data_IF_518284851813
#
_entry.id   IF_518284851813
#
_cell.length_a   1.000
_cell.length_b   1.000
_cell.length_c   1.000
_cell.angle_alpha   90.00
_cell.angle_beta   90.00
_cell.angle_gamma   90.00
#
_symmetry.space_group_name_H-M   'P 1'
#
loop_
_entity.id
_entity.type
_entity.pdbx_description
1 polymer ?
#
# COMPACT_ATOMS: atom_id res chain seq x y z
N UNK A 1 1.24 20.85 11.58
CA UNK A 1 1.14 19.91 12.72
C UNK A 1 1.87 18.53 12.63
N UNK A 2 2.11 18.07 13.62
CA UNK A 2 3.36 17.21 13.72
C UNK A 2 2.78 15.37 13.47
N UNK A 3 3.47 14.54 12.97
CA UNK A 3 3.08 13.15 12.39
C UNK A 3 1.21 13.22 11.91
N UNK A 4 1.21 14.18 11.06
CA UNK A 4 -0.45 13.85 10.24
C UNK A 4 -0.49 12.30 9.21
N UNK A 5 -1.48 12.26 9.63
CA UNK A 5 -1.92 11.07 8.95
C UNK A 5 -3.42 11.43 8.71
N UNK A 6 -3.73 12.37 7.77
CA UNK A 6 -5.35 12.81 7.50
C UNK A 6 -5.32 12.60 6.65
N UNK A 7 -4.57 12.01 5.62
CA UNK A 7 -4.36 11.44 3.73
C UNK A 7 -4.46 9.95 3.96
N UNK A 8 -4.47 9.28 4.84
CA UNK A 8 -3.63 7.87 5.30
C UNK A 8 -5.11 6.96 5.13
N UNK A 9 -5.11 6.12 4.66
CA UNK A 9 -5.85 4.85 4.95
C UNK A 9 -5.83 3.84 6.04
N UNK A 10 -6.33 3.78 6.98
CA UNK A 10 -5.93 2.75 7.93
C UNK A 10 -6.00 1.34 7.76
N UNK A 11 -6.36 0.97 6.86
CA UNK A 11 -6.82 -0.46 5.93
C UNK A 11 -5.62 -1.00 5.28
N UNK A 12 -4.93 0.22 4.54
CA UNK A 12 -4.04 -0.03 3.43
C UNK A 12 -2.97 0.70 3.67
N UNK A 13 -2.94 1.13 5.12
CA UNK A 13 -1.59 2.20 5.43
C UNK A 13 -0.86 2.75 4.56
N UNK A 14 -1.53 3.41 3.29
CA UNK A 14 -1.50 4.44 1.96
C UNK A 14 -1.76 5.32 2.55
N UNK A 15 -1.38 6.01 1.27
CA UNK A 15 -1.94 8.04 1.96
C UNK A 15 -1.93 8.36 0.38
N UNK A 16 -2.80 9.48 0.13
CA UNK A 16 -3.02 10.12 -1.05
C UNK A 16 -1.77 11.35 -1.45
N UNK A 17 -1.31 11.48 -0.22
CA UNK A 17 0.17 12.52 -0.32
C UNK A 17 1.48 12.09 0.31
N UNK A 18 2.01 12.32 -0.03
CA UNK A 18 3.52 11.90 0.20
C UNK A 18 4.10 12.32 1.29
N UNK A 19 4.05 13.13 1.43
CA UNK A 19 4.96 13.80 2.74
C UNK A 19 3.93 13.21 3.92
N UNK A 20 2.41 13.23 4.17
CA UNK A 20 2.00 12.98 5.21
C UNK A 20 1.82 11.24 5.39
N UNK A 21 2.16 10.73 4.04
CA UNK A 21 2.66 9.06 4.45
C UNK A 21 4.05 9.13 5.12
N UNK A 22 5.03 9.82 4.98
CA UNK A 22 6.42 10.19 5.33
C UNK A 22 5.87 10.27 6.92
N UNK A 23 5.09 11.56 7.13
CA UNK A 23 5.02 12.10 8.50
C UNK A 23 4.40 10.73 9.24
N UNK A 24 3.41 9.96 9.05
CA UNK A 24 2.22 8.80 9.21
C UNK A 24 3.33 8.24 9.78
N UNK A 25 4.43 7.59 8.78
CA UNK A 25 5.62 6.17 8.90
C UNK A 25 6.40 6.44 10.21
N UNK A 26 6.87 8.05 10.09
CA UNK A 26 7.61 8.07 11.73
C UNK A 26 6.80 8.32 12.47
N UNK A 27 5.70 8.33 12.53
CA UNK A 27 5.31 8.82 13.96
C UNK A 27 5.19 7.59 15.07
N UNK A 28 5.52 7.50 16.60
CA UNK A 28 5.32 6.65 17.24
C UNK A 28 4.12 5.57 17.67
N UNK A 29 3.28 6.12 16.74
CA UNK A 29 1.44 5.05 16.64
C UNK A 29 2.01 4.10 15.70
N UNK A 30 2.92 4.18 14.77
CA UNK A 30 3.38 3.20 13.48
C UNK A 30 4.62 2.54 13.91
N UNK A 31 5.13 2.57 15.00
CA UNK A 31 6.49 1.93 15.24
C UNK A 31 6.59 0.93 15.00
N UNK A 32 5.26 0.02 15.60
CA UNK A 32 5.37 -1.20 15.36
C UNK A 32 5.17 -2.18 13.86
N UNK A 33 3.87 -1.52 13.27
CA UNK A 33 4.44 -1.32 11.53
C UNK A 33 5.69 -0.62 10.90
N UNK A 34 6.04 -0.30 11.71
CA UNK A 34 7.75 0.51 10.64
C UNK A 34 8.70 -0.60 10.84
N UNK A 35 8.94 -1.01 12.21
CA UNK A 35 9.77 -1.91 12.81
C UNK A 35 9.54 -3.63 11.62
N UNK A 36 8.27 -4.00 11.50
CA UNK A 36 7.82 -5.09 11.10
C UNK A 36 8.41 -4.90 9.33
N UNK A 37 7.91 -4.01 8.95
CA UNK A 37 8.08 -3.45 7.58
C UNK A 37 9.58 -3.24 6.70
N UNK A 38 10.55 -2.91 8.37
CA UNK A 38 12.16 -2.46 8.10
C UNK A 38 12.67 -4.14 8.40
N UNK A 39 11.97 -4.90 9.16
CA UNK A 39 12.58 -6.28 9.30
C UNK A 39 12.31 -6.92 8.16
N UNK A 40 11.19 -7.35 7.43
CA UNK A 40 10.54 -7.48 5.94
C UNK A 40 11.75 -7.49 4.89
N UNK A 41 11.66 -6.16 5.13
CA UNK A 41 12.65 -5.49 3.65
C UNK A 41 14.04 -4.97 3.87
N UNK A 42 14.81 -5.47 5.17
CA UNK A 42 16.30 -5.23 5.35
C UNK A 42 16.97 -5.99 4.47
N UNK A 43 16.75 -7.00 3.26
CA UNK A 43 17.20 -7.67 2.47
C UNK A 43 17.54 -6.93 1.25
N UNK A 44 16.54 -5.93 0.48
CA UNK A 44 16.51 -5.31 0.08
C UNK A 44 17.18 -3.93 -0.26
N UNK A 45 18.10 -3.84 -1.28
CA UNK A 45 19.18 -2.65 -1.17
C UNK A 45 18.88 -1.30 -1.02
N UNK A 46 17.25 -0.92 -1.64
CA UNK A 46 16.78 0.21 -1.66
C UNK A 46 16.56 0.63 0.17
N UNK A 47 16.55 -0.20 0.92
CA UNK A 47 16.42 -0.34 2.69
C UNK A 47 17.51 -1.04 3.61
N UNK A 48 17.97 -1.70 2.69
CA UNK A 48 19.26 -1.83 3.62
C UNK A 48 20.14 -1.48 4.78
N UNK A 49 20.17 -0.24 4.03
CA UNK A 49 21.09 0.94 4.80
C UNK A 49 20.19 1.43 5.74
N UNK A 50 19.18 1.42 5.86
CA UNK A 50 18.01 2.33 6.48
C UNK A 50 17.55 1.60 7.62
N UNK A 51 17.61 -0.19 7.35
CA UNK A 51 17.10 -0.87 8.33
C UNK A 51 18.72 -1.38 9.10
N UNK A 52 19.74 -1.37 8.65
CA UNK A 52 20.81 -1.84 9.64
C UNK A 52 21.27 0.01 10.05
N UNK A 53 20.95 1.02 9.83
CA UNK A 53 20.93 1.91 11.17
C UNK A 53 19.58 2.17 12.05
N UNK A 54 18.86 1.57 11.86
CA UNK A 54 17.49 1.86 12.32
C UNK A 54 17.42 3.20 12.38
N UNK A 55 17.33 3.61 11.04
CA UNK A 55 16.99 5.09 10.27
C UNK A 55 15.28 5.04 9.91
N UNK A 56 14.43 5.59 10.79
CA UNK A 56 12.96 5.85 10.56
C UNK A 56 12.93 6.77 9.58
N UNK A 57 13.66 7.65 9.24
CA UNK A 57 13.52 8.21 8.28
C UNK A 57 13.64 8.38 7.08
N UNK A 58 15.28 7.78 6.48
CA UNK A 58 15.53 7.44 5.26
C UNK A 58 14.18 6.00 4.93
N UNK A 59 14.33 5.30 6.03
CA UNK A 59 12.89 4.11 5.68
C UNK A 59 11.94 4.43 5.43
N UNK A 60 11.40 5.43 5.98
CA UNK A 60 10.04 5.72 5.77
C UNK A 60 9.75 6.86 4.20
N UNK A 61 11.03 7.56 4.05
CA UNK A 61 11.51 8.19 2.34
C UNK A 61 11.32 7.06 1.31
N UNK A 62 11.66 6.01 1.89
CA UNK A 62 12.19 4.82 0.49
C UNK A 62 11.12 4.58 0.70
N UNK A 63 10.03 3.68 1.14
CA UNK A 63 9.04 3.26 1.55
C UNK A 63 7.65 4.02 1.36
N UNK A 64 7.42 4.94 0.88
CA UNK A 64 6.69 5.54 1.04
C UNK A 64 6.73 6.10 -0.81
N UNK A 65 7.71 5.96 -1.51
CA UNK A 65 7.37 5.78 -2.94
C UNK A 65 6.70 5.11 -3.74
N UNK A 66 6.26 5.69 -4.40
CA UNK A 66 5.19 4.71 -5.54
C UNK A 66 6.23 4.10 -6.13
N UNK A 67 5.75 2.44 -6.82
CA UNK A 67 6.73 1.67 -7.38
C UNK A 67 5.89 1.47 -8.57
N UNK A 68 6.44 0.47 -9.67
CA UNK A 68 5.59 -0.05 -10.57
C UNK A 68 4.74 -0.84 -10.23
N UNK A 69 4.19 -1.59 -9.03
CA UNK A 69 3.78 -1.98 -8.14
C UNK A 69 2.24 -1.65 -8.02
N UNK A 70 2.47 0.05 -7.93
CA UNK A 70 1.33 0.75 -8.09
C UNK A 70 0.56 1.13 -8.98
N UNK A 71 0.96 0.65 -10.05
CA UNK A 71 0.81 1.42 -11.36
C UNK A 71 0.09 -0.02 -12.30
N UNK A 72 -0.95 0.50 -12.85
CA UNK A 72 -2.19 -0.04 -13.93
C UNK A 72 -1.51 -0.24 -15.18
N UNK A 73 -1.24 0.35 -16.11
CA UNK A 73 -0.82 0.53 -17.33
C UNK A 73 -0.27 2.03 -17.34
N UNK A 74 0.95 2.32 -17.83
CA UNK A 74 1.76 3.35 -17.95
C UNK A 74 2.24 3.88 -16.68
N UNK A 75 1.36 5.36 -16.67
CA UNK A 75 1.85 5.74 -15.39
C UNK A 75 0.53 6.36 -14.75
N UNK A 76 -0.36 5.44 -14.81
CA UNK A 76 -2.00 5.06 -14.82
C UNK A 76 -1.81 4.28 -12.75
N UNK A 77 -2.34 4.86 -11.95
CA UNK A 77 -1.84 4.49 -10.53
C UNK A 77 -3.19 3.64 -10.11
N UNK A 78 -3.48 2.66 -9.43
CA UNK A 78 -4.03 1.39 -8.91
C UNK A 78 -5.41 2.67 -8.05
N UNK A 79 -4.78 3.15 -7.54
CA UNK A 79 -5.57 3.85 -6.60
C UNK A 79 -4.92 5.37 -6.34
N UNK A 80 -5.82 6.18 -5.59
CA UNK A 80 -5.32 7.36 -5.52
C UNK A 80 -4.11 7.48 -3.86
N UNK A 81 -4.51 6.22 -3.11
CA UNK A 81 -3.89 5.86 -2.16
C UNK A 81 -2.44 5.09 -2.55
N UNK A 82 -1.87 5.92 -2.87
CA UNK A 82 -0.70 5.68 -3.70
C UNK A 82 0.75 5.03 -2.81
N UNK A 83 0.77 6.45 -1.41
CA UNK A 83 2.28 6.27 -1.20
C UNK A 83 2.09 5.52 0.12
N UNK A 84 2.93 4.51 0.28
CA UNK A 84 2.17 3.45 1.41
C UNK A 84 3.69 3.53 2.41
N UNK A 85 2.98 2.81 3.78
CA UNK A 85 3.97 2.81 4.98
C UNK A 85 4.90 1.30 4.50
N UNK A 86 4.48 0.63 4.02
CA UNK A 86 5.47 -0.60 3.39
C UNK A 86 4.47 -1.18 2.25
N UNK A 87 5.25 -1.35 1.10
CA UNK A 87 5.04 -1.81 -0.07
C UNK A 87 3.80 -3.64 0.02
N UNK A 88 4.41 -4.51 0.80
CA UNK A 88 4.36 -5.78 1.25
C UNK A 88 3.07 -5.81 2.30
N UNK A 89 2.67 -4.92 2.97
CA UNK A 89 1.77 -4.67 4.18
C UNK A 89 0.29 -5.41 3.70
N UNK A 90 -0.14 -5.27 2.67
CA UNK A 90 -1.19 -5.74 1.27
C UNK A 90 -1.32 -7.29 0.80
N UNK A 91 -0.17 -7.39 0.78
CA UNK A 91 0.30 -8.35 -0.04
C UNK A 91 0.20 -9.69 0.77
N UNK A 92 -1.37 -10.47 1.11
CA UNK A 92 -0.98 -12.05 1.76
C UNK A 92 -2.05 -11.32 3.17
N UNK A 93 -2.88 -10.44 2.82
CA UNK A 93 -3.48 -10.32 3.78
C UNK A 93 -4.62 -10.58 3.55
N UNK A 94 -5.99 -11.05 4.27
CA UNK A 94 -7.22 -11.96 3.77
C UNK A 94 -7.63 -10.52 3.45
N UNK A 95 -9.07 -10.51 2.54
CA UNK A 95 -9.98 -9.24 2.36
C UNK A 95 -10.80 -9.36 3.37
N UNK A 96 -11.20 -7.96 3.55
CA UNK A 96 -12.02 -7.88 4.47
C UNK A 96 -13.51 -8.29 4.43
N UNK A 97 -14.71 -9.10 5.32
CA UNK A 97 -15.44 -9.68 5.30
C UNK A 97 -16.57 -8.79 4.10
N UNK A 98 -16.54 -7.94 4.30
CA UNK A 98 -17.25 -6.84 3.36
C UNK A 98 -17.05 -6.80 2.45
N UNK A 99 -15.77 -7.11 1.66
CA UNK A 99 -15.03 -7.24 0.33
C UNK A 99 -15.19 -8.33 -0.27
N UNK A 100 -15.89 -8.50 -1.60
CA UNK A 100 -15.63 -9.47 -2.52
C UNK A 100 -14.88 -9.18 -3.67
N UNK A 101 -14.37 -10.22 -4.18
CA UNK A 101 -13.07 -10.71 -4.87
C UNK A 101 -14.10 -10.77 -6.35
N UNK A 102 -14.18 -10.06 -7.56
CA UNK A 102 -14.96 -10.09 -8.75
C UNK A 102 -14.01 -10.95 -9.57
N UNK A 103 -14.30 -11.47 -10.91
CA UNK A 103 -13.64 -11.68 -12.36
C UNK A 103 -14.51 -10.87 -13.17
N UNK A 104 -14.03 -10.22 -13.91
CA UNK A 104 -14.74 -9.80 -15.44
C UNK A 104 -14.25 -10.77 -16.63
N UNK A 105 -15.02 -10.53 -17.35
CA UNK A 105 -14.31 -11.25 -18.98
C UNK A 105 -13.58 -10.27 -19.71
N UNK A 106 -13.33 -10.74 -20.18
CA UNK A 106 -12.02 -9.89 -21.31
C UNK A 106 -12.63 -8.50 -22.07
N UNK A 107 -11.67 -7.16 -21.38
CA UNK A 107 -12.42 -6.55 -21.95
C UNK A 107 -13.09 -5.58 -21.27
N UNK A 108 -13.35 -6.27 -19.99
CA UNK A 108 -14.41 -5.18 -18.90
C UNK A 108 -13.17 -4.61 -17.89
N UNK A 109 -13.45 -3.97 -17.39
CA UNK A 109 -12.95 -2.91 -16.55
C UNK A 109 -13.38 -3.45 -15.00
N UNK A 110 -12.64 -3.25 -14.24
CA UNK A 110 -12.76 -3.33 -12.64
C UNK A 110 -14.27 -2.69 -12.44
N UNK A 111 -14.54 -1.57 -12.23
CA UNK A 111 -15.72 -0.22 -12.01
C UNK A 111 -16.97 -1.38 -12.99
N UNK A 112 -16.74 -1.58 -14.27
CA UNK A 112 -17.77 -2.12 -14.87
C UNK A 112 -18.71 -3.27 -14.53
N UNK A 113 -17.85 -4.15 -13.88
CA UNK A 113 -17.68 -5.51 -13.17
C UNK A 113 -18.56 -5.38 -11.68
N UNK A 114 -17.97 -4.86 -11.03
CA UNK A 114 -17.95 -4.49 -10.00
C UNK A 114 -19.87 -3.13 -9.90
N UNK A 115 -20.00 -2.25 -10.75
CA UNK A 115 -21.27 -2.00 -10.87
C UNK A 115 -22.29 -2.21 -11.35
N UNK A 116 -22.02 -3.60 -11.92
CA UNK A 116 -23.00 -4.80 -13.09
C UNK A 116 -23.41 -5.68 -11.62
N UNK A 117 -22.55 -5.45 -10.59
CA UNK A 117 -23.19 -6.18 -9.33
C UNK A 117 -23.82 -5.12 -7.96
N UNK A 118 -23.85 -4.29 -8.37
CA UNK A 118 -24.21 -3.13 -7.80
C UNK A 118 -23.34 -3.07 -6.43
N UNK A 119 -22.27 -2.79 -6.61
CA UNK A 119 -21.05 -2.45 -5.87
C UNK A 119 -20.03 -1.43 -6.52
N UNK A 120 -19.40 -0.93 -5.78
CA UNK A 120 -18.00 0.53 -5.88
C UNK A 120 -17.03 -0.71 -5.40
N UNK A 121 -16.06 -0.50 -6.49
CA UNK A 121 -14.66 -1.20 -6.99
C UNK A 121 -13.83 -0.18 -5.52
N UNK A 122 -12.88 -1.40 -5.16
CA UNK A 122 -11.96 -0.53 -3.97
C UNK A 122 -10.83 -1.24 -4.32
N UNK A 123 -10.27 -0.67 -4.78
CA UNK A 123 -8.64 -1.10 -5.61
C UNK A 123 -7.68 -0.77 -4.16
N UNK A 124 -8.02 -0.55 -3.36
CA UNK A 124 -7.01 -0.51 -1.98
C UNK A 124 -6.23 -1.67 -1.93
N UNK A 125 -7.21 -3.32 -2.10
CA UNK A 125 -6.66 -4.20 -1.58
C UNK A 125 -6.40 -5.66 -2.70
N UNK A 126 -6.25 -4.81 -4.18
CA UNK A 126 -5.79 -5.40 -5.35
C UNK A 126 -4.06 -6.43 -4.81
N UNK A 127 -3.16 -5.68 -4.14
CA UNK A 127 -2.30 -6.50 -3.74
C UNK A 127 -2.62 -7.69 -2.94
N UNK A 128 -3.66 -7.59 -2.35
CA UNK A 128 -3.72 -8.62 -1.56
C UNK A 128 -4.48 -9.65 -2.77
N UNK A 129 -5.36 -9.63 -3.79
CA UNK A 129 -5.96 -10.39 -4.62
C UNK A 129 -4.58 -10.62 -5.91
N UNK A 130 -3.45 -9.75 -5.98
CA UNK A 130 -2.55 -10.36 -7.01
C UNK A 130 -1.47 -11.01 -6.51
N UNK A 131 -1.86 -12.43 -5.83
CA UNK A 131 -1.02 -13.30 -5.46
C UNK A 131 -0.83 -14.62 -6.71
N UNK A 132 0.09 -14.79 -7.07
CA UNK A 132 0.15 -16.66 -7.38
C UNK A 132 0.68 -17.27 -6.76
N UNK A 133 -0.55 -17.83 -5.88
CA UNK A 133 -0.42 -18.66 -4.93
C UNK A 133 0.48 -19.93 -5.57
N UNK A 134 1.49 -19.92 -4.57
CA UNK A 134 2.33 -21.73 -4.99
C UNK A 134 1.86 -23.13 -4.46
#
# INVERSE_FOLDING_TARGET
KRYTCDTCDEASQCCTVYEQCVSCCISPMNDQLRSQAMNQLKQKRTYEQAAKDHDAFEFCRASCRTSSKSTVHGNAYMSPFRFCVSPEILAGRPLPPDLKALSGDSGQSCDEVCGASGMTCDLRYLPSINTCAK
#
